data_IF_345282612508
#
_entry.id   IF_345282612508
#
_cell.length_a   1.000
_cell.length_b   1.000
_cell.length_c   1.000
_cell.angle_alpha   90.00
_cell.angle_beta   90.00
_cell.angle_gamma   90.00
#
_symmetry.space_group_name_H-M   'P 1'
#
loop_
_entity.id
_entity.type
_entity.pdbx_description
1 polymer ?
#
# COMPACT_ATOMS: atom_id res chain seq x y z
N UNK A 1 6.09 -1.23 36.84
CA UNK A 1 6.03 -0.41 35.54
C UNK A 1 6.28 -1.16 34.24
N UNK A 2 7.54 -2.41 34.20
CA UNK A 2 7.65 -2.47 33.01
C UNK A 2 6.55 -3.24 32.06
N UNK A 3 4.85 -3.45 32.63
CA UNK A 3 4.15 -3.81 31.86
C UNK A 3 3.34 -2.53 31.27
N UNK A 4 3.07 -1.33 32.11
CA UNK A 4 3.01 0.02 31.38
C UNK A 4 3.74 0.88 30.49
N UNK A 5 5.31 0.32 30.42
CA UNK A 5 5.93 0.61 29.25
C UNK A 5 5.89 -0.31 28.10
N UNK A 6 5.72 -1.77 28.27
CA UNK A 6 5.03 -2.68 27.29
C UNK A 6 4.39 -2.41 26.30
N UNK A 7 2.92 -2.00 27.33
CA UNK A 7 1.81 -1.50 26.83
C UNK A 7 1.77 0.22 25.83
N UNK A 8 2.36 1.07 26.37
CA UNK A 8 2.89 2.31 25.70
C UNK A 8 3.88 2.28 24.36
N UNK A 9 5.00 0.89 24.08
CA UNK A 9 5.54 0.60 23.18
C UNK A 9 4.76 -0.28 21.69
N UNK A 10 3.54 -0.68 22.38
CA UNK A 10 2.65 -1.61 21.30
C UNK A 10 1.82 -0.32 21.15
N UNK A 11 1.34 0.38 21.42
CA UNK A 11 0.29 1.35 21.26
C UNK A 11 1.27 2.50 20.48
N UNK A 12 2.25 2.74 20.14
CA UNK A 12 2.95 3.65 19.53
C UNK A 12 3.18 2.88 18.03
N UNK A 13 3.50 1.77 18.51
CA UNK A 13 3.60 0.66 16.96
C UNK A 13 2.58 0.30 16.30
N UNK A 14 1.02 0.31 16.78
CA UNK A 14 0.17 0.36 16.00
C UNK A 14 -0.41 1.74 15.52
N UNK A 15 -0.65 3.06 16.14
CA UNK A 15 -0.69 4.40 15.72
C UNK A 15 0.57 4.73 14.56
N UNK A 16 1.77 3.81 14.75
CA UNK A 16 2.87 3.96 13.30
C UNK A 16 2.11 3.01 12.63
N UNK A 17 1.68 1.60 12.19
CA UNK A 17 1.38 1.38 11.48
C UNK A 17 -0.06 1.68 10.96
N UNK A 18 -1.09 2.17 11.50
CA UNK A 18 -2.01 2.77 10.83
C UNK A 18 -1.71 3.94 10.25
N UNK A 19 -0.82 4.72 10.50
CA UNK A 19 -0.49 6.04 9.59
C UNK A 19 0.35 5.47 8.45
N UNK A 20 1.11 4.58 8.29
CA UNK A 20 1.75 3.95 7.11
C UNK A 20 0.76 3.20 6.19
N UNK A 21 -0.78 2.56 6.91
CA UNK A 21 -1.73 2.12 6.47
C UNK A 21 -2.22 3.15 5.12
N UNK A 22 -2.48 4.01 6.16
CA UNK A 22 -3.08 5.31 4.86
C UNK A 22 -2.41 6.12 4.02
N UNK A 23 -0.55 6.20 4.62
CA UNK A 23 -0.07 6.43 3.14
C UNK A 23 0.33 5.64 2.46
N UNK A 24 -0.10 4.54 2.19
CA UNK A 24 0.06 3.06 1.44
C UNK A 24 -1.66 3.07 0.77
N UNK A 25 -3.14 3.27 1.48
CA UNK A 25 -4.42 3.35 0.65
C UNK A 25 -4.60 4.60 -0.51
N UNK A 26 -3.51 5.32 -0.82
CA UNK A 26 -3.40 6.85 -1.78
C UNK A 26 -2.53 6.01 -2.78
N UNK A 27 -1.76 5.00 -2.55
CA UNK A 27 -0.83 4.34 -3.42
C UNK A 27 -1.85 3.42 -4.27
N UNK A 28 -2.52 2.41 -3.69
CA UNK A 28 -3.70 1.92 -4.48
C UNK A 28 -4.90 2.43 -4.40
N UNK A 29 -5.19 3.46 -4.63
CA UNK A 29 -6.43 4.11 -5.04
C UNK A 29 -6.12 4.84 -6.45
N UNK A 30 -4.85 4.50 -6.67
CA UNK A 30 -3.96 3.88 -8.34
C UNK A 30 -4.40 3.29 -8.43
N UNK A 31 -5.52 2.72 -8.39
CA UNK A 31 -5.94 1.16 -9.46
C UNK A 31 -5.96 0.73 -10.54
N UNK A 32 -5.65 -0.25 -10.43
CA UNK A 32 -5.54 -0.34 -12.09
C UNK A 32 -6.72 -0.17 -13.27
N UNK A 33 -7.98 0.00 -12.69
CA UNK A 33 -8.79 0.05 -13.44
C UNK A 33 -9.10 1.26 -13.96
N UNK A 34 -8.91 2.44 -12.83
CA UNK A 34 -8.67 3.45 -13.30
C UNK A 34 -7.90 4.16 -14.16
N UNK A 35 -6.54 3.33 -14.02
CA UNK A 35 -5.48 3.47 -14.91
C UNK A 35 -5.57 3.34 -16.68
N UNK A 36 -6.61 2.20 -16.31
CA UNK A 36 -6.75 1.30 -17.60
C UNK A 36 -7.86 2.13 -18.65
N UNK A 37 -8.95 2.85 -17.79
CA UNK A 37 -9.43 3.90 -18.33
C UNK A 37 -9.00 5.24 -19.20
N UNK A 38 -7.90 5.51 -17.99
CA UNK A 38 -7.05 6.54 -18.55
C UNK A 38 -6.24 6.31 -19.91
N UNK A 39 -5.43 5.26 -19.66
CA UNK A 39 -4.59 5.19 -20.44
C UNK A 39 -5.68 4.47 -22.02
N UNK A 40 -6.43 3.66 -22.17
CA UNK A 40 -7.34 3.69 -23.71
C UNK A 40 -8.05 5.35 -23.87
N UNK A 41 -8.25 6.00 -22.87
CA UNK A 41 -8.81 7.52 -23.62
C UNK A 41 -7.36 8.31 -24.09
N UNK A 42 -6.78 8.11 -23.32
CA UNK A 42 -5.32 8.98 -23.87
C UNK A 42 -4.88 8.29 -25.31
N UNK A 43 -4.82 6.51 -25.60
CA UNK A 43 -4.82 6.21 -26.80
C UNK A 43 -5.72 6.60 -27.74
N UNK A 44 -6.37 6.66 -27.77
CA UNK A 44 -8.28 7.11 -28.79
C UNK A 44 -7.54 8.23 -28.99
N UNK A 45 -7.18 9.50 -27.90
CA UNK A 45 -6.69 10.90 -28.37
C UNK A 45 -5.66 10.55 -29.53
N UNK A 46 -4.96 10.14 -29.38
CA UNK A 46 -3.56 9.80 -30.25
C UNK A 46 -4.00 9.41 -31.75
N UNK A 47 -5.11 8.38 -31.46
CA UNK A 47 -5.17 7.73 -32.46
C UNK A 47 -6.34 8.53 -33.87
N UNK A 48 -7.26 9.80 -32.58
CA UNK A 48 -8.19 10.58 -33.68
C UNK A 48 -6.88 11.90 -33.74
N UNK A 49 -5.80 11.81 -34.22
CA UNK A 49 -5.07 13.01 -34.01
C UNK A 49 -4.33 12.94 -35.52
N UNK A 50 -4.64 13.89 -36.13
CA UNK A 50 -4.65 13.59 -38.18
C UNK A 50 -3.34 14.52 -38.19
N UNK A 51 -2.66 15.02 -36.83
CA UNK A 51 -1.05 15.92 -37.47
C UNK A 51 0.09 15.18 -36.87
N UNK A 52 0.03 13.62 -36.45
CA UNK A 52 1.10 13.01 -36.06
C UNK A 52 1.17 11.63 -37.17
N UNK A 53 2.09 11.19 -37.34
CA UNK A 53 2.49 10.14 -38.23
C UNK A 53 2.15 9.16 -37.72
N UNK A 54 2.05 7.51 -38.48
CA UNK A 54 1.76 6.37 -38.19
C UNK A 54 2.81 6.10 -36.98
N UNK A 55 4.21 6.26 -37.29
CA UNK A 55 5.68 6.28 -36.22
C UNK A 55 5.03 6.50 -35.03
N UNK A 56 4.86 7.98 -34.86
CA UNK A 56 4.54 8.78 -33.91
C UNK A 56 3.76 8.42 -32.73
N UNK A 57 2.61 7.87 -33.31
CA UNK A 57 1.42 7.14 -32.87
C UNK A 57 2.17 5.96 -32.24
N UNK A 58 2.78 5.43 -32.65
CA UNK A 58 3.31 4.52 -32.12
C UNK A 58 4.09 4.54 -30.93
N UNK A 59 5.00 5.24 -31.03
CA UNK A 59 6.18 5.79 -29.89
C UNK A 59 5.14 5.97 -28.75
N UNK A 60 4.33 7.00 -29.23
CA UNK A 60 3.85 7.60 -27.79
C UNK A 60 2.61 6.66 -27.16
N UNK A 61 1.78 5.40 -27.94
CA UNK A 61 1.01 4.86 -27.27
C UNK A 61 2.45 3.62 -26.71
N UNK A 62 3.14 3.37 -26.58
CA UNK A 62 3.93 2.46 -25.95
C UNK A 62 4.57 3.50 -25.12
N UNK A 63 4.75 4.47 -25.09
CA UNK A 63 4.63 5.76 -23.57
C UNK A 63 4.04 5.57 -22.80
N UNK A 64 2.52 5.60 -23.05
CA UNK A 64 1.32 5.08 -22.37
C UNK A 64 1.71 3.70 -21.25
N UNK A 65 2.02 2.81 -22.29
CA UNK A 65 2.12 1.73 -21.87
C UNK A 65 3.34 0.83 -21.26
N UNK A 66 4.54 1.54 -20.94
CA UNK A 66 5.33 1.57 -20.16
C UNK A 66 4.87 2.90 -19.12
N UNK A 67 4.24 3.20 -18.71
CA UNK A 67 3.64 4.45 -17.60
C UNK A 67 2.64 3.58 -16.89
N UNK A 68 1.96 2.52 -18.01
CA UNK A 68 0.82 1.83 -17.08
C UNK A 68 1.90 0.15 -16.58
N UNK A 69 2.86 -0.31 -16.96
CA UNK A 69 3.67 -1.39 -16.69
C UNK A 69 4.16 -0.83 -15.07
N UNK A 70 4.72 0.19 -14.91
CA UNK A 70 5.33 0.88 -13.81
C UNK A 70 4.11 1.16 -12.87
N UNK A 71 3.13 1.67 -13.08
CA UNK A 71 2.19 2.00 -12.09
C UNK A 71 1.36 0.73 -11.45
N UNK A 72 1.49 -0.16 -12.74
CA UNK A 72 0.66 -1.43 -11.75
C UNK A 72 1.71 -2.26 -11.04
N UNK A 73 3.15 -2.52 -11.57
CA UNK A 73 3.97 -2.66 -10.30
C UNK A 73 4.01 -1.64 -8.84
N UNK A 74 4.47 -0.91 -9.01
CA UNK A 74 3.90 -0.11 -7.81
C UNK A 74 2.92 -0.04 -6.91
N UNK A 75 1.18 -0.40 -7.89
CA UNK A 75 0.15 -0.55 -6.99
C UNK A 75 0.73 -1.99 -6.40
N UNK A 76 1.29 -3.05 -7.12
CA UNK A 76 1.26 -4.35 -6.57
C UNK A 76 2.27 -4.50 -5.40
N UNK A 77 3.22 -3.81 -5.60
CA UNK A 77 4.22 -3.76 -4.46
C UNK A 77 4.05 -3.11 -3.41
N UNK A 78 2.94 -1.73 -3.31
CA UNK A 78 1.89 -1.14 -2.50
C UNK A 78 1.21 -2.30 -1.69
N UNK A 79 -0.03 -2.99 -2.18
CA UNK A 79 -0.82 -3.69 -1.82
C UNK A 79 -0.01 -4.95 -1.02
N UNK A 80 1.00 -5.64 -1.56
CA UNK A 80 2.19 -6.62 -1.30
C UNK A 80 2.00 -5.48 0.25
N UNK A 81 2.89 -4.65 0.31
CA UNK A 81 3.33 -4.06 1.65
C UNK A 81 2.73 -4.01 2.46
N UNK A 82 1.05 -3.76 1.90
CA UNK A 82 -0.08 -3.16 2.93
C UNK A 82 -0.52 -4.65 3.46
N UNK A 83 -0.25 -5.93 2.97
CA UNK A 83 -0.90 -6.79 3.50
C UNK A 83 0.07 -7.39 4.09
N UNK A 84 1.31 -7.13 4.06
CA UNK A 84 2.12 -7.45 5.21
C UNK A 84 2.17 -6.90 6.53
N UNK A 85 1.68 -5.56 6.37
CA UNK A 85 1.47 -4.39 7.38
C UNK A 85 0.25 -4.62 7.90
N UNK A 86 -0.93 -5.41 7.61
CA UNK A 86 -1.90 -5.81 7.69
C UNK A 86 -1.44 -6.83 8.98
N UNK A 87 -1.31 -8.20 8.34
CA UNK A 87 -0.52 -9.30 9.34
C UNK A 87 0.27 -8.98 10.64
N UNK A 88 1.06 -8.24 10.80
CA UNK A 88 2.31 -7.60 11.75
C UNK A 88 1.13 -7.11 12.80
N UNK A 89 0.23 -6.09 12.72
CA UNK A 89 -1.00 -5.46 13.41
C UNK A 89 -1.51 -6.67 13.89
N UNK A 90 -2.19 -7.49 12.91
CA UNK A 90 -3.04 -8.74 13.58
C UNK A 90 -2.23 -9.49 14.85
N UNK A 91 -0.73 -9.56 14.47
CA UNK A 91 0.24 -10.28 15.27
C UNK A 91 0.08 -9.39 16.99
N UNK A 92 0.49 -7.94 16.70
CA UNK A 92 0.47 -7.20 17.80
C UNK A 92 -0.52 -7.01 18.40
N UNK A 93 -1.65 -7.02 17.94
CA UNK A 93 -3.22 -6.99 19.00
C UNK A 93 -3.21 -8.22 19.36
N UNK A 94 -2.94 -9.77 18.93
CA UNK A 94 -2.75 -10.84 19.49
C UNK A 94 -1.86 -10.70 20.95
N UNK A 95 -0.87 -10.00 21.04
CA UNK A 95 0.62 -9.88 21.39
C UNK A 95 -0.25 -8.61 23.14
N UNK A 96 -0.85 -8.24 22.44
CA UNK A 96 -1.10 -7.18 23.63
C UNK A 96 -2.23 -7.56 24.16
N UNK A 97 -3.41 -8.65 23.65
CA UNK A 97 -4.25 -9.26 24.39
C UNK A 97 -4.07 -10.50 25.79
N UNK A 98 -2.97 -11.16 25.05
CA UNK A 98 -1.66 -11.78 25.86
C UNK A 98 -1.12 -11.45 27.06
N UNK A 99 -1.04 -10.00 26.53
CA UNK A 99 0.00 -9.08 27.58
C UNK A 99 -1.00 -8.88 28.61
N UNK A 100 -2.25 -8.01 28.41
CA UNK A 100 -3.44 -7.63 29.52
C UNK A 100 -3.82 -9.24 30.17
N UNK A 101 -3.95 -10.73 29.69
CA UNK A 101 -4.68 -11.53 30.10
C UNK A 101 -3.53 -11.99 31.01
N UNK A 102 -2.16 -11.86 31.06
CA UNK A 102 -1.17 -12.49 31.65
C UNK A 102 -1.19 -11.94 33.13
N UNK A 103 -1.19 -12.43 34.05
CA UNK A 103 -1.52 -11.86 35.77
C UNK A 103 0.01 -11.40 35.97
N UNK A 104 -0.26 -10.17 37.02
CA UNK A 104 1.05 -9.43 37.28
C UNK A 104 2.39 -10.37 37.72
N UNK A 105 1.76 -11.37 38.60
CA UNK A 105 2.85 -12.60 39.20
C UNK A 105 3.30 -13.04 38.28
N UNK A 106 3.28 -13.50 36.87
CA UNK A 106 4.36 -14.21 35.97
C UNK A 106 5.38 -13.18 35.42
N UNK A 107 5.11 -11.64 35.29
CA UNK A 107 6.28 -10.79 34.66
C UNK A 107 6.74 -10.55 35.53
N UNK A 108 7.10 -10.43 37.13
CA UNK A 108 8.13 -10.35 37.67
C UNK A 108 8.87 -11.76 37.77
N UNK A 109 8.64 -12.65 37.28
CA UNK A 109 9.59 -14.12 37.49
C UNK A 109 10.48 -14.23 35.89
N UNK A 110 10.72 -13.24 35.17
CA UNK A 110 11.40 -13.57 33.99
C UNK A 110 12.29 -12.39 34.07
#
# INVERSE_FOLDING_TARGET
MIKKILISLTLITIIGCCWFFFTLFDAIDLAPTKSDHLASEEKWKIEQRADIDSCEKHVLKNQIDLRRRSAKRVSELAFRMQTFLFFAVCIQIVLLVILILVPKRYILRI
#
